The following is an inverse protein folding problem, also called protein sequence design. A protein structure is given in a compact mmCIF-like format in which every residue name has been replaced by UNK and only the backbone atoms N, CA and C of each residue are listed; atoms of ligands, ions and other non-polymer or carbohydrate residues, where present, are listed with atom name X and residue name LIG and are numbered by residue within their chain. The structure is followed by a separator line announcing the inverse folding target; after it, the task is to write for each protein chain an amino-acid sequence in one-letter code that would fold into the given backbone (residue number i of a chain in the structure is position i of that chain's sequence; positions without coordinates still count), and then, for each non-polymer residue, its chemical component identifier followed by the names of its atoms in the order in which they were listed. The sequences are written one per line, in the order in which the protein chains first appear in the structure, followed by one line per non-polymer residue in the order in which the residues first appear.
data_IF_652176880385
#
_entry.id   IF_652176880385
#
_cell.length_a   1.000
_cell.length_b   1.000
_cell.length_c   1.000
_cell.angle_alpha   90.00
_cell.angle_beta   90.00
_cell.angle_gamma   90.00
#
_symmetry.space_group_name_H-M   'P 1'
#
loop_
_entity.id
_entity.type
_entity.pdbx_description
1 polymer ?
#
# COMPACT_ATOMS: atom_id res chain seq x y z
N UNK A 1 -30.26 16.58 -1.83
CA UNK A 1 -29.05 16.03 -3.32
C UNK A 1 -29.22 16.00 -4.18
N UNK A 2 -30.22 15.37 -5.08
CA UNK A 2 -30.19 15.37 -6.42
C UNK A 2 -31.30 16.57 -6.62
N UNK A 3 -32.01 17.19 -6.00
CA UNK A 3 -32.36 19.03 -6.62
C UNK A 3 -31.50 19.81 -6.35
N UNK A 4 -30.33 19.62 -5.07
CA UNK A 4 -29.34 20.88 -5.08
C UNK A 4 -28.19 20.35 -6.50
N UNK A 5 -27.58 19.56 -6.58
CA UNK A 5 -26.97 19.13 -7.95
C UNK A 5 -27.05 19.11 -8.81
N UNK A 6 -28.64 19.04 -9.52
CA UNK A 6 -29.31 19.29 -10.52
C UNK A 6 -29.02 18.00 -10.94
N UNK A 7 -29.30 16.88 -10.74
CA UNK A 7 -29.21 15.70 -11.72
C UNK A 7 -30.62 14.79 -11.26
N UNK A 8 -30.67 13.82 -12.02
CA UNK A 8 -31.71 12.85 -11.80
C UNK A 8 -31.53 12.14 -10.90
N UNK A 9 -33.04 11.86 -10.22
CA UNK A 9 -32.72 10.37 -9.42
C UNK A 9 -32.48 8.94 -9.61
N UNK A 10 -32.65 9.02 -10.94
CA UNK A 10 -32.47 7.99 -11.89
C UNK A 10 -30.84 7.72 -11.76
N UNK A 11 -30.25 9.49 -12.81
CA UNK A 11 -28.91 9.14 -12.54
C UNK A 11 -28.06 8.79 -11.65
N UNK A 12 -28.33 9.28 -10.43
CA UNK A 12 -27.67 9.53 -9.20
C UNK A 12 -27.71 7.79 -8.96
N UNK A 13 -29.10 7.36 -9.06
CA UNK A 13 -28.75 5.80 -8.23
C UNK A 13 -28.10 4.65 -9.27
N UNK A 14 -28.33 4.81 -10.75
CA UNK A 14 -27.43 4.36 -11.57
C UNK A 14 -25.89 4.71 -11.43
N UNK A 15 -25.47 5.74 -11.10
CA UNK A 15 -23.84 6.10 -10.78
C UNK A 15 -23.24 5.75 -9.12
N UNK A 16 -24.34 5.41 -8.43
CA UNK A 16 -24.20 5.02 -7.46
C UNK A 16 -23.96 2.98 -7.20
N UNK A 17 -24.70 2.75 -8.11
CA UNK A 17 -24.39 1.00 -8.77
C UNK A 17 -23.41 0.68 -9.59
N UNK A 18 -22.43 1.63 -10.39
CA UNK A 18 -21.56 1.66 -11.40
C UNK A 18 -21.25 0.58 -10.51
N UNK A 19 -20.30 -0.65 -11.36
CA UNK A 19 -18.90 -1.59 -10.78
C UNK A 19 -17.92 -1.12 -11.21
N UNK A 20 -17.03 -1.22 -9.89
CA UNK A 20 -15.77 -1.12 -10.23
C UNK A 20 -15.42 -0.97 -11.44
N UNK A 21 -14.39 0.18 -12.10
CA UNK A 21 -14.16 -0.43 -13.75
C UNK A 21 -12.54 -0.92 -13.86
N UNK A 22 -12.57 -1.70 -14.81
CA UNK A 22 -11.68 -3.01 -15.49
C UNK A 22 -10.00 -2.27 -14.67
N UNK A 23 -10.33 -0.89 -14.71
CA UNK A 23 -8.68 -0.35 -14.52
C UNK A 23 -8.87 -0.07 -12.86
N UNK A 24 -9.84 0.18 -11.74
CA UNK A 24 -10.14 -0.05 -10.60
C UNK A 24 -9.92 -1.36 -9.86
N UNK A 25 -10.16 -2.66 -10.75
CA UNK A 25 -10.22 -3.96 -10.57
C UNK A 25 -8.51 -4.25 -10.65
N UNK A 26 -7.76 -4.27 -11.66
CA UNK A 26 -6.85 -4.46 -11.97
C UNK A 26 -5.58 -3.40 -11.14
N UNK A 27 -5.56 -2.22 -10.46
CA UNK A 27 -5.59 -1.45 -9.36
C UNK A 27 -5.57 -2.21 -7.78
N UNK A 28 -6.66 -2.84 -7.37
CA UNK A 28 -6.93 -3.71 -6.23
C UNK A 28 -6.32 -4.72 -6.46
N UNK A 29 -5.95 -5.79 -7.34
CA UNK A 29 -5.55 -6.87 -7.38
C UNK A 29 -3.65 -6.32 -7.44
N UNK A 30 -3.44 -5.30 -8.56
CA UNK A 30 -2.29 -5.07 -8.35
C UNK A 30 -1.78 -4.81 -6.77
N UNK A 31 -2.52 -4.19 -6.18
CA UNK A 31 -2.30 -3.26 -4.62
C UNK A 31 -2.65 -4.86 -3.73
N UNK A 32 -3.23 -5.83 -3.77
CA UNK A 32 -2.76 -7.32 -3.36
C UNK A 32 -1.36 -7.49 -3.60
N UNK A 33 -1.03 -7.79 -4.76
CA UNK A 33 0.14 -8.03 -4.74
C UNK A 33 1.40 -7.78 -4.16
N UNK A 34 1.37 -6.43 -4.06
CA UNK A 34 2.03 -5.40 -3.44
C UNK A 34 2.61 -5.59 -2.07
N UNK A 35 1.22 -6.05 -1.25
CA UNK A 35 1.06 -6.33 -0.10
C UNK A 35 1.96 -7.63 0.71
N UNK A 36 1.38 -8.46 -0.37
CA UNK A 36 1.76 -10.27 -0.28
C UNK A 36 3.42 -10.25 -0.19
N UNK A 37 3.96 -9.75 -1.53
CA UNK A 37 5.84 -9.62 -1.24
C UNK A 37 6.16 -8.83 -0.47
N UNK A 38 5.74 -7.64 0.01
CA UNK A 38 5.82 -6.76 0.91
C UNK A 38 5.81 -7.66 2.45
N UNK A 39 4.91 -8.31 2.75
CA UNK A 39 4.57 -9.07 3.99
C UNK A 39 5.41 -11.15 3.75
N UNK A 40 5.67 -11.32 2.39
CA UNK A 40 6.64 -12.40 2.25
C UNK A 40 8.32 -11.75 2.81
N UNK A 41 8.11 -10.91 2.37
CA UNK A 41 9.50 -10.42 2.83
C UNK A 41 9.86 -9.71 4.23
N UNK A 42 9.03 -10.03 5.09
CA UNK A 42 8.95 -9.73 6.20
C UNK A 42 9.33 -8.44 6.41
N UNK A 43 8.70 -7.58 5.70
CA UNK A 43 8.26 -5.79 5.39
C UNK A 43 9.90 -5.32 5.12
N UNK A 44 10.83 -6.11 4.68
CA UNK A 44 11.93 -5.36 4.41
C UNK A 44 12.18 -4.47 3.18
N UNK A 45 11.38 -5.40 2.34
CA UNK A 45 11.49 -4.79 0.44
C UNK A 45 11.21 -3.39 0.71
N UNK A 46 11.84 -2.70 0.09
CA UNK A 46 10.90 -1.37 -0.34
C UNK A 46 10.07 -1.41 -1.76
N UNK A 47 9.87 -0.13 -2.28
CA UNK A 47 9.19 -0.35 -3.56
C UNK A 47 10.56 -0.79 -4.71
N UNK A 48 11.16 -0.87 -4.80
CA UNK A 48 12.72 -1.41 -5.63
C UNK A 48 12.15 -2.26 -5.99
N UNK A 49 12.75 -3.26 -4.54
CA UNK A 49 12.84 -4.82 -4.49
C UNK A 49 11.37 -5.19 -4.84
N UNK A 50 10.72 -4.50 -4.56
CA UNK A 50 8.93 -5.43 -4.62
C UNK A 50 8.84 -5.14 -6.06
N UNK A 51 9.48 -3.97 -6.48
CA UNK A 51 8.93 -3.75 -8.21
C UNK A 51 9.67 -4.91 -9.14
N UNK A 52 11.24 -5.25 -8.52
CA UNK A 52 12.08 -6.04 -8.57
C UNK A 52 11.45 -8.11 -9.15
N UNK A 53 10.84 -8.25 -7.91
CA UNK A 53 10.22 -9.26 -7.55
C UNK A 53 9.01 -9.34 -8.44
N UNK A 54 7.92 -8.63 -8.02
CA UNK A 54 6.68 -8.31 -8.75
C UNK A 54 6.98 -8.63 -10.42
N UNK A 55 8.07 -8.18 -10.85
CA UNK A 55 8.25 -8.22 -12.17
C UNK A 55 9.16 -9.22 -12.61
N UNK A 56 9.61 -10.20 -11.69
CA UNK A 56 9.96 -11.51 -12.10
C UNK A 56 9.29 -12.74 -11.56
N UNK A 57 8.00 -12.09 -11.19
CA UNK A 57 6.84 -12.86 -11.19
C UNK A 57 5.66 -12.85 -12.57
N UNK A 58 6.60 -11.80 -13.10
CA UNK A 58 4.98 -11.62 -14.71
C UNK A 58 4.48 -10.28 -14.45
N UNK A 59 4.44 -9.59 -13.24
CA UNK A 59 3.59 -8.78 -12.90
C UNK A 59 4.35 -7.40 -13.79
N UNK A 60 3.66 -6.85 -14.59
CA UNK A 60 4.18 -5.85 -15.20
C UNK A 60 3.80 -4.77 -14.63
N UNK A 61 4.47 -4.01 -14.09
CA UNK A 61 4.01 -2.68 -12.98
C UNK A 61 5.42 -1.37 -13.37
N UNK A 62 5.02 -0.73 -13.17
CA UNK A 62 6.75 0.60 -12.46
C UNK A 62 6.68 0.58 -11.45
N UNK A 63 7.98 0.96 -10.82
CA UNK A 63 8.12 1.31 -9.74
C UNK A 63 7.46 2.49 -8.74
N UNK A 64 7.45 3.53 -9.79
CA UNK A 64 6.24 4.65 -9.39
C UNK A 64 5.21 4.16 -8.65
N UNK A 65 4.67 2.73 -9.47
CA UNK A 65 3.35 2.54 -9.27
C UNK A 65 3.35 2.10 -7.90
N UNK A 66 4.63 0.97 -7.65
CA UNK A 66 3.87 0.29 -6.39
C UNK A 66 5.03 0.80 -5.38
N UNK A 67 5.81 2.27 -5.44
CA UNK A 67 5.80 3.50 -4.59
C UNK A 67 4.49 4.01 -4.14
N UNK A 68 3.95 4.87 -4.61
CA UNK A 68 2.71 5.30 -4.75
C UNK A 68 1.31 4.32 -3.90
N UNK A 69 1.36 2.89 -4.10
CA UNK A 69 0.49 2.06 -3.62
C UNK A 69 0.78 1.72 -2.07
N UNK A 70 2.27 1.51 -2.11
CA UNK A 70 2.83 1.86 -0.88
C UNK A 70 2.73 3.18 0.12
N UNK A 71 2.34 3.86 -0.40
CA UNK A 71 2.28 5.43 -0.23
C UNK A 71 1.05 5.83 0.71
N UNK A 72 0.37 5.25 -0.37
CA UNK A 72 -1.99 5.08 -0.36
C UNK A 72 -2.14 3.97 0.92
N UNK A 73 -1.21 3.19 0.53
CA UNK A 73 -2.11 2.43 1.75
C UNK A 73 -1.74 2.32 3.58
N UNK A 74 -2.92 2.70 3.61
CA UNK A 74 -2.63 3.10 5.45
C UNK A 74 -2.44 1.78 6.01
N UNK A 75 -2.66 1.06 5.62
CA UNK A 75 -2.28 -0.47 6.44
C UNK A 75 -0.59 -0.49 6.27
N UNK A 76 -0.14 -0.45 5.14
CA UNK A 76 1.51 -0.26 4.78
C UNK A 76 2.19 1.18 5.94
N UNK A 77 1.49 2.05 5.99
CA UNK A 77 1.95 3.14 6.60
C UNK A 77 2.03 2.69 7.81
N UNK A 78 0.68 2.22 9.10
CA UNK A 78 0.45 1.68 9.66
C UNK A 78 1.72 0.50 10.56
N UNK A 79 2.12 -0.35 9.49
CA UNK A 79 3.22 -1.50 9.69
C UNK A 79 4.91 -0.32 9.91
N UNK A 80 4.47 0.51 8.85
CA UNK A 80 6.04 1.23 8.86
C UNK A 80 6.28 2.05 9.81
N UNK A 81 5.14 2.84 10.51
CA UNK A 81 5.11 3.44 11.70
C UNK A 81 5.23 2.19 12.69
N UNK A 82 4.62 1.20 12.97
CA UNK A 82 5.48 -0.01 14.30
C UNK A 82 6.46 -0.30 14.01
N UNK A 83 7.19 -0.49 12.93
CA UNK A 83 8.36 -0.91 12.75
C UNK A 83 9.66 0.53 12.98
N UNK A 84 9.14 1.43 13.08
CA UNK A 84 9.86 2.86 13.11
C UNK A 84 9.83 2.72 14.59
N UNK A 85 9.05 2.27 15.38
CA UNK A 85 9.10 2.13 17.30
C UNK A 85 10.01 1.18 17.53
N UNK A 86 10.05 -0.46 17.00
CA UNK A 86 10.36 -1.17 17.19
C UNK A 86 11.92 -0.90 16.95
N UNK A 87 12.60 -0.19 15.72
CA UNK A 87 13.78 0.15 15.28
C UNK A 87 14.76 0.63 16.31
N UNK A 88 13.36 2.23 17.13
CA UNK A 88 14.13 2.91 18.23
C UNK A 88 14.60 2.00 19.64
N UNK A 89 13.81 1.02 19.75
CA UNK A 89 13.63 0.33 20.77
C UNK A 89 15.04 -0.37 20.94
N UNK A 90 15.16 -1.03 19.83
CA UNK A 90 16.71 -1.90 19.51
C UNK A 90 17.80 -1.23 19.75
N UNK A 91 17.55 0.28 19.05
CA UNK A 91 18.19 1.22 19.02
C UNK A 91 19.07 1.51 20.58
N UNK A 92 18.07 1.97 20.85
CA UNK A 92 18.18 2.42 22.92
C UNK A 92 18.92 0.99 23.71
N UNK A 93 18.17 0.33 23.09
CA UNK A 93 19.08 -1.11 24.10
C UNK A 93 20.33 -1.57 23.77
N UNK A 94 20.80 -1.40 22.79
CA UNK A 94 22.26 -1.22 21.85
C UNK A 94 23.07 -0.60 22.39
N UNK A 95 22.66 0.79 22.29
CA UNK A 95 23.52 2.08 22.91
C UNK A 95 23.36 1.92 24.67
N UNK A 96 22.70 1.17 25.19
CA UNK A 96 22.75 1.24 26.39
C UNK A 96 23.84 -0.23 26.68
N UNK A 97 24.13 -0.94 25.93
CA UNK A 97 24.80 -2.31 25.94
C UNK A 97 25.98 -1.71 25.89
N UNK A 98 26.68 -0.50 24.96
CA UNK A 98 27.77 0.07 24.56
C UNK A 98 28.60 0.82 25.68
N UNK A 99 27.70 1.01 26.34
CA UNK A 99 28.16 1.98 27.90
C UNK A 99 27.80 1.08 28.62
N UNK A 100 27.93 -0.07 29.26
CA UNK A 100 27.85 -0.84 30.19
C UNK A 100 29.17 -1.86 29.71
N UNK A 101 29.87 -2.08 28.43
CA UNK A 101 30.93 -2.86 27.92
C UNK A 101 32.05 -1.80 28.17
#
# INVERSE_FOLDING_TARGET
MCEVLGVSKSGYYDWLKRPLSNQAKRRQELTKEVIRVHRDSFQIYGSPKIHKQLKNEGIITSERTVQRIMSEDQYVQRLLRSLKRQQIQIAEVNMHLLIIT
#
